data_IF_973441700325
#
_entry.id   IF_973441700325
#
_cell.length_a   1.000
_cell.length_b   1.000
_cell.length_c   1.000
_cell.angle_alpha   90.00
_cell.angle_beta   90.00
_cell.angle_gamma   90.00
#
_symmetry.space_group_name_H-M   'P 1'
#
loop_
_entity.id
_entity.type
_entity.pdbx_description
1 polymer ?
#
# COMPACT_ATOMS: atom_id res chain seq x y z
N UNK A 1 33.60 -59.36 -77.14
CA UNK A 1 34.29 -58.75 -75.81
C UNK A 1 33.20 -57.87 -75.20
N UNK A 2 32.93 -58.41 -74.08
CA UNK A 2 32.17 -58.40 -72.62
C UNK A 2 31.52 -57.24 -71.97
N UNK A 3 30.35 -56.78 -71.45
CA UNK A 3 30.61 -56.00 -71.27
C UNK A 3 28.80 -56.08 -69.83
N UNK A 4 29.11 -55.98 -68.85
CA UNK A 4 28.95 -56.60 -67.61
C UNK A 4 27.68 -55.04 -67.30
N UNK A 5 26.21 -55.68 -67.70
CA UNK A 5 24.90 -54.47 -67.03
C UNK A 5 24.91 -54.73 -65.42
N UNK A 6 24.81 -53.87 -64.82
CA UNK A 6 24.61 -53.72 -63.64
C UNK A 6 23.21 -53.79 -62.99
N UNK A 7 23.36 -54.87 -61.88
CA UNK A 7 22.23 -54.92 -61.02
C UNK A 7 22.21 -54.00 -59.42
N UNK A 8 22.34 -53.50 -59.31
CA UNK A 8 22.04 -52.47 -57.87
C UNK A 8 21.76 -51.28 -57.89
N UNK A 9 20.61 -51.42 -58.06
CA UNK A 9 20.03 -49.63 -57.21
C UNK A 9 19.01 -49.93 -56.75
N UNK A 10 17.90 -51.33 -56.48
CA UNK A 10 16.62 -51.46 -55.62
C UNK A 10 17.02 -51.46 -54.33
N UNK A 11 17.72 -51.95 -54.01
CA UNK A 11 18.10 -52.18 -52.23
C UNK A 11 18.24 -51.44 -51.32
N UNK A 12 18.97 -50.38 -51.64
CA UNK A 12 19.27 -49.22 -50.57
C UNK A 12 17.94 -47.87 -50.46
N UNK A 13 16.95 -48.24 -51.71
CA UNK A 13 15.79 -47.52 -51.50
C UNK A 13 14.59 -47.96 -50.25
N UNK A 14 14.44 -49.17 -50.01
CA UNK A 14 13.67 -50.40 -49.21
C UNK A 14 13.86 -50.42 -47.85
N UNK A 15 15.23 -49.92 -47.78
CA UNK A 15 15.87 -50.24 -46.17
C UNK A 15 15.55 -48.86 -45.52
N UNK A 16 15.73 -47.69 -46.48
CA UNK A 16 15.41 -46.26 -45.96
C UNK A 16 13.99 -46.16 -45.43
N UNK A 17 13.02 -46.97 -46.19
CA UNK A 17 11.43 -46.69 -46.09
C UNK A 17 10.92 -47.67 -44.97
N UNK A 18 11.48 -48.62 -44.83
CA UNK A 18 10.88 -49.67 -44.05
C UNK A 18 10.85 -48.67 -42.01
N UNK A 19 12.33 -48.24 -41.55
CA UNK A 19 11.85 -47.77 -40.49
C UNK A 19 11.14 -46.81 -40.63
N UNK A 20 11.09 -45.50 -41.39
CA UNK A 20 10.24 -44.77 -41.60
C UNK A 20 8.16 -45.26 -41.36
N UNK A 21 8.56 -46.24 -42.32
CA UNK A 21 6.79 -47.21 -41.67
C UNK A 21 6.11 -47.46 -40.43
N UNK A 22 7.82 -48.06 -40.38
CA UNK A 22 7.25 -48.30 -38.42
C UNK A 22 7.21 -47.49 -37.32
N UNK A 23 8.22 -46.29 -37.68
CA UNK A 23 8.02 -45.06 -36.84
C UNK A 23 6.44 -44.68 -36.80
N UNK A 24 5.98 -44.66 -38.08
CA UNK A 24 4.62 -43.79 -38.54
C UNK A 24 3.58 -44.45 -37.87
N UNK A 25 3.62 -45.78 -37.98
CA UNK A 25 2.63 -47.07 -37.48
C UNK A 25 2.68 -46.77 -35.64
N UNK A 26 3.72 -47.13 -35.15
CA UNK A 26 4.24 -46.89 -33.50
C UNK A 26 3.74 -45.29 -33.28
N UNK A 27 3.78 -44.04 -33.75
CA UNK A 27 3.60 -42.45 -33.74
C UNK A 27 2.07 -42.75 -33.88
N UNK A 28 1.11 -43.32 -34.44
CA UNK A 28 -0.36 -43.54 -34.73
C UNK A 28 -0.49 -44.09 -33.10
N UNK A 29 0.11 -45.44 -33.35
CA UNK A 29 -0.36 -46.62 -32.17
C UNK A 29 -0.37 -45.60 -30.96
N UNK A 30 0.75 -44.85 -30.66
CA UNK A 30 0.61 -44.21 -29.09
C UNK A 30 -0.12 -42.60 -29.20
N UNK A 31 -0.67 -42.87 -30.44
CA UNK A 31 -1.83 -41.26 -30.35
C UNK A 31 -2.73 -41.20 -30.45
N UNK A 32 -3.48 -42.39 -30.74
CA UNK A 32 -4.47 -43.09 -30.01
C UNK A 32 -4.80 -43.46 -28.32
N UNK A 33 -3.69 -43.79 -28.04
CA UNK A 33 -4.15 -44.40 -26.62
C UNK A 33 -3.57 -43.23 -25.66
N UNK A 34 -3.19 -42.03 -25.96
CA UNK A 34 -3.20 -40.78 -25.36
C UNK A 34 -4.02 -39.96 -25.03
N UNK A 35 -5.32 -40.59 -26.48
CA UNK A 35 -6.32 -39.13 -26.40
C UNK A 35 -7.69 -40.13 -25.52
N UNK A 36 -7.49 -41.50 -25.05
CA UNK A 36 -8.32 -42.10 -23.77
C UNK A 36 -8.53 -41.27 -22.92
N UNK A 37 -7.23 -40.25 -22.48
CA UNK A 37 -7.40 -40.32 -21.00
C UNK A 37 -7.89 -38.57 -21.00
N UNK A 38 -8.81 -37.79 -20.34
CA UNK A 38 -8.61 -36.36 -20.33
C UNK A 38 -9.64 -35.85 -21.56
N UNK A 39 -11.29 -36.40 -21.80
CA UNK A 39 -11.89 -35.29 -22.39
C UNK A 39 -12.23 -34.01 -21.64
N UNK A 40 -11.19 -33.19 -21.35
CA UNK A 40 -11.91 -32.11 -20.39
C UNK A 40 -13.28 -31.88 -21.39
N UNK A 41 -14.04 -31.39 -20.87
CA UNK A 41 -15.42 -30.47 -21.99
C UNK A 41 -14.54 -29.51 -22.44
N UNK A 42 -14.57 -29.44 -23.41
CA UNK A 42 -13.59 -28.14 -24.12
C UNK A 42 -14.83 -27.12 -24.00
N UNK A 43 -15.84 -27.70 -24.07
CA UNK A 43 -17.15 -27.04 -23.85
C UNK A 43 -17.49 -25.84 -22.61
N UNK A 44 -17.49 -26.36 -21.69
CA UNK A 44 -17.46 -25.86 -20.26
C UNK A 44 -16.70 -24.52 -20.28
N UNK A 45 -15.57 -24.42 -20.39
CA UNK A 45 -14.44 -23.69 -20.22
C UNK A 45 -14.55 -22.41 -21.57
N UNK A 46 -15.68 -22.90 -22.50
CA UNK A 46 -15.99 -21.43 -23.69
C UNK A 46 -17.38 -20.60 -23.30
N UNK A 47 -17.66 -21.57 -22.47
CA UNK A 47 -19.42 -21.50 -22.01
C UNK A 47 -19.00 -20.25 -20.37
N UNK A 48 -17.76 -20.77 -19.97
CA UNK A 48 -18.23 -19.88 -18.63
C UNK A 48 -17.17 -18.86 -19.07
N UNK A 49 -16.56 -18.70 -19.87
CA UNK A 49 -15.84 -17.36 -20.64
C UNK A 49 -16.77 -16.61 -21.14
N UNK A 50 -17.87 -17.42 -22.01
CA UNK A 50 -18.95 -16.22 -22.55
C UNK A 50 -20.03 -15.56 -21.68
N UNK A 51 -19.95 -16.38 -20.72
CA UNK A 51 -21.03 -15.70 -19.41
C UNK A 51 -20.20 -14.92 -18.71
N UNK A 52 -18.69 -15.20 -18.36
CA UNK A 52 -17.92 -13.85 -17.81
C UNK A 52 -17.88 -12.58 -18.52
N UNK A 53 -17.99 -12.84 -19.79
CA UNK A 53 -17.57 -11.47 -20.67
C UNK A 53 -19.53 -11.00 -20.93
N UNK A 54 -20.11 -11.05 -21.11
CA UNK A 54 -21.61 -10.72 -20.85
C UNK A 54 -21.94 -9.90 -19.70
N UNK A 55 -21.07 -10.56 -18.32
CA UNK A 55 -21.66 -9.81 -17.06
C UNK A 55 -20.70 -8.55 -17.15
N UNK A 56 -19.33 -8.66 -17.83
CA UNK A 56 -18.81 -7.58 -17.73
C UNK A 56 -18.99 -6.20 -18.62
N UNK A 57 -19.83 -7.17 -19.75
CA UNK A 57 -20.62 -6.28 -20.49
C UNK A 57 -21.75 -5.36 -20.17
N UNK A 58 -22.76 -6.30 -19.05
CA UNK A 58 -23.72 -5.49 -18.57
C UNK A 58 -23.08 -4.69 -17.34
N UNK A 59 -21.91 -5.08 -16.77
CA UNK A 59 -21.29 -3.59 -15.85
C UNK A 59 -20.91 -2.81 -16.49
N UNK A 60 -20.38 -2.90 -17.61
CA UNK A 60 -19.58 -1.60 -18.86
C UNK A 60 -21.15 -0.81 -18.92
N UNK A 61 -22.58 -1.35 -19.20
CA UNK A 61 -23.67 -0.63 -19.97
C UNK A 61 -24.10 -0.11 -18.60
N UNK A 62 -24.52 -0.24 -17.21
CA UNK A 62 -24.68 0.11 -16.20
C UNK A 62 -23.50 1.13 -16.06
N UNK A 63 -22.76 1.10 -15.94
CA UNK A 63 -21.22 2.13 -15.58
C UNK A 63 -21.87 3.18 -16.48
N UNK A 64 -22.08 3.19 -17.46
CA UNK A 64 -21.74 3.97 -19.28
C UNK A 64 -23.11 4.99 -18.50
N UNK A 65 -24.40 3.73 -18.38
CA UNK A 65 -26.06 4.79 -18.07
C UNK A 65 -25.61 5.14 -16.98
N UNK A 66 -25.16 5.21 -15.70
CA UNK A 66 -24.76 6.01 -14.94
C UNK A 66 -24.14 7.40 -14.99
N UNK A 67 -23.08 7.34 -16.14
CA UNK A 67 -22.47 8.24 -16.10
C UNK A 67 -23.02 9.17 -17.38
N UNK A 68 -24.08 8.44 -17.84
CA UNK A 68 -24.61 9.48 -19.15
C UNK A 68 -25.93 10.49 -18.05
N UNK A 69 -26.57 9.47 -17.64
CA UNK A 69 -27.91 9.91 -17.15
C UNK A 69 -27.87 10.54 -15.44
N UNK A 70 -26.74 10.10 -15.08
CA UNK A 70 -26.88 10.50 -13.12
C UNK A 70 -27.42 11.96 -13.40
N UNK A 71 -27.81 12.57 -12.49
CA UNK A 71 -28.39 14.13 -12.64
C UNK A 71 -26.95 15.24 -12.29
N UNK A 72 -25.96 14.58 -11.22
CA UNK A 72 -24.91 14.96 -11.27
C UNK A 72 -23.76 14.01 -12.21
N UNK A 73 -22.94 14.99 -12.71
CA UNK A 73 -21.88 14.17 -12.79
C UNK A 73 -21.15 13.36 -12.16
N UNK A 74 -20.67 12.04 -11.97
CA UNK A 74 -20.32 11.16 -11.13
C UNK A 74 -18.55 11.49 -10.89
N UNK A 75 -17.92 11.18 -10.09
CA UNK A 75 -16.49 10.70 -10.41
C UNK A 75 -16.42 8.99 -10.55
N UNK A 76 -15.81 9.34 -11.99
CA UNK A 76 -15.40 8.13 -12.40
C UNK A 76 -14.98 7.08 -11.68
N UNK A 77 -13.60 7.41 -11.33
CA UNK A 77 -12.61 6.47 -10.51
C UNK A 77 -13.46 6.45 -8.76
N UNK A 78 -14.30 7.10 -8.44
CA UNK A 78 -14.88 6.26 -7.14
C UNK A 78 -15.90 5.51 -7.48
N UNK A 79 -16.55 5.39 -8.70
CA UNK A 79 -17.63 4.79 -8.72
C UNK A 79 -16.44 3.61 -9.21
N UNK A 80 -15.39 3.34 -9.81
CA UNK A 80 -14.64 1.84 -10.15
C UNK A 80 -14.35 1.98 -8.99
N UNK A 81 -13.70 2.55 -7.58
CA UNK A 81 -13.06 2.04 -6.42
C UNK A 81 -14.40 1.67 -5.48
N UNK A 82 -15.78 1.97 -5.66
CA UNK A 82 -17.02 1.57 -5.24
C UNK A 82 -17.29 0.05 -5.50
N UNK A 83 -17.38 -0.17 -6.89
CA UNK A 83 -17.34 -1.50 -7.35
C UNK A 83 -16.67 -2.63 -7.26
N UNK A 84 -15.15 -2.10 -7.00
CA UNK A 84 -13.96 -2.65 -7.03
C UNK A 84 -14.50 -3.35 -5.56
N UNK A 85 -14.62 -2.82 -4.49
CA UNK A 85 -14.80 -2.88 -2.95
C UNK A 85 -16.44 -3.82 -2.69
N UNK A 86 -16.93 -3.11 -3.46
CA UNK A 86 -18.43 -4.37 -3.61
C UNK A 86 -18.44 -5.61 -4.12
N UNK A 87 -16.79 -5.94 -5.31
CA UNK A 87 -17.03 -7.27 -5.60
C UNK A 87 -15.97 -7.77 -4.51
N UNK A 88 -15.30 -6.98 -3.60
CA UNK A 88 -14.24 -7.71 -2.29
C UNK A 88 -15.21 -8.15 -1.04
N UNK A 89 -16.30 -7.13 -0.71
CA UNK A 89 -17.07 -7.23 0.28
C UNK A 89 -17.75 -8.42 0.07
N UNK A 90 -18.13 -8.68 -1.27
CA UNK A 90 -18.62 -10.12 -1.10
C UNK A 90 -18.32 -11.46 -1.00
N UNK A 91 -17.04 -11.52 -0.88
CA UNK A 91 -15.87 -13.00 -0.57
C UNK A 91 -15.96 -12.72 1.20
N UNK A 92 -15.66 -11.68 2.02
CA UNK A 92 -15.51 -11.83 3.18
C UNK A 92 -15.25 -10.35 4.12
N UNK A 93 -15.42 -9.61 5.05
CA UNK A 93 -15.64 -8.83 6.13
C UNK A 93 -13.93 -8.52 5.81
N UNK A 94 -13.14 -9.25 5.30
CA UNK A 94 -11.65 -8.69 5.71
C UNK A 94 -10.81 -8.34 4.19
N UNK A 95 -11.44 -8.46 3.07
CA UNK A 95 -11.29 -8.48 2.18
C UNK A 95 -11.48 -6.93 0.88
N UNK A 96 -10.52 -5.66 0.89
CA UNK A 96 -10.90 -4.60 0.72
C UNK A 96 -9.53 -4.13 -0.20
N UNK A 97 -10.16 -3.05 -0.96
CA UNK A 97 -9.10 -2.57 -1.93
C UNK A 97 -8.84 -1.53 -1.54
N UNK A 98 -7.55 -0.98 -1.89
CA UNK A 98 -6.93 -0.05 -1.50
C UNK A 98 -6.05 0.48 -2.63
N UNK A 99 -6.67 2.35 -2.70
CA UNK A 99 -5.59 3.01 -3.45
C UNK A 99 -4.75 3.18 -3.50
N UNK A 100 -3.48 3.96 -4.13
CA UNK A 100 -2.38 3.71 -4.03
C UNK A 100 -2.06 5.04 -2.58
N UNK A 101 -3.29 5.99 -2.42
CA UNK A 101 -3.04 7.03 -0.97
C UNK A 101 -3.25 5.80 0.17
N UNK A 102 -4.21 5.16 0.09
CA UNK A 102 -4.60 4.24 1.56
C UNK A 102 -3.60 3.46 1.41
N UNK A 103 -3.23 2.40 0.82
CA UNK A 103 -1.84 1.83 1.10
C UNK A 103 -0.97 2.27 1.64
N UNK A 104 -0.19 3.39 1.14
CA UNK A 104 0.78 4.30 1.73
C UNK A 104 0.49 4.67 3.08
N UNK A 105 -0.45 5.09 3.15
CA UNK A 105 -1.18 5.58 4.56
C UNK A 105 -1.46 4.12 5.75
N UNK A 106 -1.79 3.36 5.03
CA UNK A 106 -1.83 1.85 5.91
C UNK A 106 -0.10 1.70 6.03
N UNK A 107 1.02 1.85 5.04
CA UNK A 107 2.32 0.86 5.37
C UNK A 107 2.63 2.39 6.48
N UNK A 108 2.26 3.68 6.46
CA UNK A 108 2.44 4.48 7.92
C UNK A 108 2.44 4.31 9.02
N UNK A 109 0.82 3.62 9.16
CA UNK A 109 0.24 3.04 10.26
C UNK A 109 0.89 2.02 10.71
N UNK A 110 1.11 0.65 10.29
CA UNK A 110 1.96 -0.04 10.23
C UNK A 110 3.84 -0.21 10.62
N UNK A 111 4.00 0.90 9.80
CA UNK A 111 5.73 1.45 10.19
C UNK A 111 5.74 1.64 11.35
N UNK A 112 5.17 3.02 11.83
CA UNK A 112 5.23 3.70 12.65
C UNK A 112 5.60 4.96 12.53
N UNK A 113 6.05 4.67 11.18
CA UNK A 113 7.26 6.24 10.55
C UNK A 113 6.52 6.75 9.45
N UNK A 114 6.85 8.16 9.00
CA UNK A 114 6.86 8.38 7.75
C UNK A 114 7.43 9.98 7.80
N UNK A 115 7.92 9.94 6.48
CA UNK A 115 8.18 11.39 6.18
C UNK A 115 7.58 12.58 6.11
N UNK A 116 8.08 13.42 7.09
CA UNK A 116 7.80 14.68 7.21
C UNK A 116 8.30 15.86 8.55
N UNK A 117 7.56 16.79 8.87
CA UNK A 117 8.00 18.14 9.80
C UNK A 117 7.70 17.64 11.29
N UNK A 118 6.79 16.70 11.36
CA UNK A 118 7.02 16.64 13.09
C UNK A 118 5.99 17.84 13.43
N UNK A 119 4.75 18.08 13.00
CA UNK A 119 3.68 18.63 13.85
C UNK A 119 2.32 18.14 13.73
N UNK A 120 2.03 18.37 14.71
CA UNK A 120 0.13 18.54 15.13
C UNK A 120 -0.52 19.36 14.63
N UNK A 121 -1.63 19.00 13.69
CA UNK A 121 -1.99 20.48 13.00
C UNK A 121 -3.40 20.44 12.89
N UNK A 122 -4.45 21.61 13.27
CA UNK A 122 -5.33 21.28 12.67
C UNK A 122 -5.83 22.95 12.10
N UNK A 123 -7.03 22.33 11.27
CA UNK A 123 -7.88 23.41 10.87
C UNK A 123 -8.85 24.53 11.64
N UNK A 124 -8.49 25.70 10.90
CA UNK A 124 -9.24 26.65 11.89
C UNK A 124 -9.24 27.91 10.78
N UNK A 125 -10.53 28.27 10.53
CA UNK A 125 -11.50 29.26 10.34
C UNK A 125 -10.55 29.45 8.48
N UNK A 126 -10.29 28.51 7.81
CA UNK A 126 -9.84 27.84 6.68
C UNK A 126 -8.39 27.72 6.49
N UNK A 127 -7.53 28.22 7.84
CA UNK A 127 -5.80 28.10 7.57
C UNK A 127 -6.00 26.70 8.78
N UNK A 128 -4.33 26.50 8.34
CA UNK A 128 -3.51 25.57 9.53
C UNK A 128 -2.90 25.77 10.43
N UNK A 129 -3.78 25.84 11.46
CA UNK A 129 -2.79 25.97 12.95
C UNK A 129 -2.04 24.66 13.20
N UNK A 130 -1.14 25.21 13.99
CA UNK A 130 0.31 24.57 15.08
C UNK A 130 -0.60 24.03 16.08
N UNK A 131 -1.06 22.53 16.28
CA UNK A 131 -1.46 22.07 17.72
C UNK A 131 -0.21 22.31 18.55
N UNK A 132 1.14 21.32 18.50
CA UNK A 132 1.90 21.02 19.05
C UNK A 132 3.07 20.88 17.85
N UNK A 133 4.09 21.10 17.93
CA UNK A 133 5.62 20.87 17.26
C UNK A 133 6.11 19.11 18.16
N UNK A 134 6.11 18.18 17.41
CA UNK A 134 6.57 16.86 18.12
C UNK A 134 8.38 16.99 18.56
N UNK A 135 8.55 16.83 19.55
CA UNK A 135 9.90 17.01 20.09
C UNK A 135 11.00 16.22 19.46
N UNK A 136 11.82 16.90 19.36
CA UNK A 136 13.11 16.07 18.74
C UNK A 136 12.84 15.49 16.48
N UNK A 137 11.99 16.66 16.35
CA UNK A 137 11.59 17.27 15.05
C UNK A 137 12.05 17.85 14.72
N UNK A 138 12.28 18.04 12.60
CA UNK A 138 12.18 19.17 12.12
C UNK A 138 11.62 20.57 12.43
N UNK A 139 10.93 20.52 12.92
CA UNK A 139 9.62 21.94 12.80
C UNK A 139 10.08 21.93 14.40
N UNK A 140 10.04 21.58 15.85
CA UNK A 140 10.67 21.31 17.24
C UNK A 140 12.22 22.42 16.97
N UNK A 141 13.33 21.66 16.56
CA UNK A 141 14.27 22.39 15.84
C UNK A 141 14.54 23.35 15.40
N UNK A 142 13.21 23.98 14.26
CA UNK A 142 13.28 24.71 13.57
C UNK A 142 12.14 26.05 14.35
N UNK A 143 11.93 25.93 15.63
CA UNK A 143 11.29 26.99 16.36
C UNK A 143 10.04 27.04 16.33
N UNK A 144 8.98 25.82 15.59
CA UNK A 144 7.94 25.77 15.87
C UNK A 144 7.12 26.15 16.81
N UNK A 145 6.25 26.83 16.84
CA UNK A 145 5.54 26.74 18.56
C UNK A 145 3.84 26.56 18.15
N UNK A 146 3.79 25.88 19.07
CA UNK A 146 2.05 25.57 19.09
C UNK A 146 0.79 27.29 19.16
N UNK A 147 0.50 27.29 18.49
CA UNK A 147 -0.67 28.54 17.99
C UNK A 147 0.10 29.20 16.52
N UNK A 148 1.12 28.81 16.47
CA UNK A 148 1.62 28.77 14.84
C UNK A 148 0.54 29.01 13.98
N UNK A 149 -0.17 30.00 12.95
CA UNK A 149 -0.83 29.51 11.75
C UNK A 149 0.12 29.53 10.48
N UNK A 150 0.18 28.43 10.09
CA UNK A 150 0.55 28.35 8.71
C UNK A 150 -0.37 28.83 7.33
N UNK A 151 0.40 30.03 6.86
CA UNK A 151 -0.70 30.31 5.95
C UNK A 151 -0.29 30.10 4.47
N UNK A 152 0.99 29.52 4.15
CA UNK A 152 1.23 28.86 2.60
C UNK A 152 2.41 27.99 2.99
N UNK A 153 2.71 27.09 1.89
CA UNK A 153 3.54 26.05 1.56
C UNK A 153 4.13 26.10 0.07
N UNK A 154 5.29 26.35 0.36
CA UNK A 154 5.96 26.51 -0.67
C UNK A 154 5.79 27.50 -1.54
N UNK A 155 5.23 28.39 -1.34
CA UNK A 155 4.76 29.56 -1.49
C UNK A 155 2.83 29.74 -2.02
N UNK A 156 2.81 28.21 -1.96
CA UNK A 156 1.15 27.93 -2.24
C UNK A 156 0.33 28.39 -1.00
N UNK A 157 -0.74 29.46 -0.93
CA UNK A 157 -1.79 29.44 -0.57
C UNK A 157 -2.28 28.14 0.70
N UNK A 158 -2.77 28.08 1.51
CA UNK A 158 -3.13 27.25 2.14
C UNK A 158 -4.74 27.19 2.08
N UNK A 159 -5.22 28.83 2.24
CA UNK A 159 -6.85 28.91 2.13
C UNK A 159 -7.21 28.09 0.67
N UNK A 160 -8.50 27.62 1.21
CA UNK A 160 -9.29 26.16 0.56
C UNK A 160 -8.72 25.02 0.38
N UNK A 161 -7.45 24.47 0.91
CA UNK A 161 -7.18 23.52 0.94
C UNK A 161 -8.17 22.33 2.15
N UNK A 162 -8.51 21.58 2.09
CA UNK A 162 -8.51 20.84 3.05
C UNK A 162 -7.59 20.30 4.07
N UNK A 163 -7.50 19.93 5.23
CA UNK A 163 -6.65 19.50 6.21
C UNK A 163 -5.77 19.02 5.63
N UNK A 164 -6.16 17.29 5.36
CA UNK A 164 -5.24 16.54 4.36
C UNK A 164 -4.80 16.83 2.48
N UNK A 165 -4.84 17.78 2.20
CA UNK A 165 -4.35 18.36 1.20
C UNK A 165 -2.99 18.91 1.98
N UNK A 166 -3.32 20.29 2.86
CA UNK A 166 -1.98 20.39 3.76
C UNK A 166 -0.92 19.66 4.23
N UNK A 167 -1.63 18.46 4.94
CA UNK A 167 -0.41 17.45 5.25
C UNK A 167 0.20 16.68 4.08
N UNK A 168 -0.53 16.58 3.26
CA UNK A 168 0.01 16.04 1.80
C UNK A 168 1.22 16.54 1.27
N UNK A 169 0.69 18.22 1.19
CA UNK A 169 1.95 19.08 1.16
C UNK A 169 3.04 19.10 2.00
N UNK A 170 2.86 19.06 3.16
CA UNK A 170 3.92 19.05 4.31
C UNK A 170 4.72 17.78 4.65
N UNK A 171 4.14 16.75 4.22
CA UNK A 171 4.67 15.23 4.01
C UNK A 171 5.42 14.92 2.86
N UNK A 172 6.65 14.25 2.80
CA UNK A 172 7.45 13.67 1.57
C UNK A 172 8.46 13.01 1.69
N UNK A 173 9.35 12.54 0.81
CA UNK A 173 10.70 11.90 1.23
C UNK A 173 11.38 12.72 2.51
N UNK A 174 12.44 11.89 3.03
CA UNK A 174 13.12 12.68 4.26
C UNK A 174 14.29 13.39 3.26
N UNK A 175 14.97 14.13 3.91
CA UNK A 175 16.47 14.92 2.96
C UNK A 175 15.44 15.69 2.08
N UNK A 176 14.39 15.92 1.91
CA UNK A 176 13.64 17.17 1.11
C UNK A 176 13.43 18.34 1.77
N UNK A 177 13.30 19.33 1.33
CA UNK A 177 12.78 20.43 1.64
C UNK A 177 11.76 21.41 1.32
N UNK A 178 11.05 22.05 2.54
CA UNK A 178 10.01 22.72 2.38
C UNK A 178 9.94 24.46 3.07
N UNK A 179 9.31 24.91 2.69
CA UNK A 179 9.37 26.31 3.27
C UNK A 179 7.73 26.58 3.70
N UNK A 180 7.73 26.92 5.06
CA UNK A 180 6.23 27.14 5.45
C UNK A 180 6.31 28.68 5.82
N UNK A 181 4.84 29.27 5.65
CA UNK A 181 4.77 30.44 5.97
C UNK A 181 4.22 30.44 7.29
N UNK A 182 4.68 31.07 8.46
CA UNK A 182 3.98 30.99 9.54
C UNK A 182 3.94 33.01 9.72
N UNK A 183 2.53 32.69 10.25
CA UNK A 183 1.89 33.93 11.10
C UNK A 183 2.02 33.49 12.54
N UNK A 184 2.49 34.67 13.65
CA UNK A 184 3.22 33.87 14.45
C UNK A 184 2.29 35.20 15.32
N UNK A 185 2.00 35.44 16.51
CA UNK A 185 1.65 36.70 17.48
C UNK A 185 0.24 37.06 16.59
N UNK A 186 0.05 38.59 17.66
CA UNK A 186 -1.52 39.36 17.74
C UNK A 186 -1.00 40.01 16.19
N UNK A 187 0.09 40.45 15.93
CA UNK A 187 0.64 41.30 14.50
C UNK A 187 0.65 40.42 13.62
N UNK A 188 0.70 38.50 13.58
CA UNK A 188 0.27 38.12 12.42
C UNK A 188 1.18 38.51 11.49
N UNK A 189 2.84 38.81 11.89
CA UNK A 189 4.17 38.82 10.72
C UNK A 189 4.75 37.85 10.13
N UNK A 190 4.21 37.84 8.91
CA UNK A 190 4.86 36.54 8.15
C UNK A 190 6.00 36.24 8.30
N UNK A 191 6.09 35.12 8.55
CA UNK A 191 7.87 34.26 8.76
C UNK A 191 7.72 33.40 7.67
N UNK A 192 8.87 32.92 6.81
CA UNK A 192 9.39 31.91 5.96
C UNK A 192 10.15 31.06 6.74
N UNK A 193 10.04 29.66 7.18
CA UNK A 193 10.95 28.90 7.69
C UNK A 193 10.74 27.60 6.79
N UNK A 194 12.10 27.64 6.38
CA UNK A 194 12.81 26.34 5.69
C UNK A 194 13.02 25.09 6.44
N UNK A 195 12.09 24.21 6.07
CA UNK A 195 12.57 22.70 6.96
C UNK A 195 13.18 21.87 5.52
N UNK A 196 13.74 20.81 6.80
CA UNK A 196 14.00 19.88 5.83
C UNK A 196 13.38 18.37 6.60
N UNK A 197 12.56 17.62 5.89
CA UNK A 197 11.73 16.65 6.00
C UNK A 197 12.67 15.34 6.80
N UNK A 198 12.29 14.81 7.63
CA UNK A 198 13.01 13.77 8.30
C UNK A 198 11.97 12.40 8.29
N UNK A 199 12.51 11.24 8.99
CA UNK A 199 11.60 10.22 9.49
C UNK A 199 11.03 10.53 10.65
N UNK A 200 9.61 10.78 10.88
CA UNK A 200 9.16 10.92 11.96
C UNK A 200 8.50 9.51 12.65
N UNK A 201 8.80 9.40 13.95
CA UNK A 201 8.49 8.27 14.25
C UNK A 201 7.16 8.69 15.34
N UNK A 202 6.31 7.27 15.10
CA UNK A 202 4.99 7.65 16.01
C UNK A 202 5.21 6.87 17.45
N UNK A 203 5.42 7.60 17.93
CA UNK A 203 5.33 6.99 19.32
C UNK A 203 3.92 6.25 20.21
N UNK A 204 4.37 4.85 19.72
CA UNK A 204 3.07 4.13 20.09
C UNK A 204 3.09 3.30 21.20
N UNK A 205 4.41 3.49 22.19
CA UNK A 205 4.34 3.53 23.74
C UNK A 205 4.48 4.77 24.23
N UNK A 206 3.59 5.06 25.63
CA UNK A 206 4.11 5.83 26.24
C UNK A 206 4.42 5.26 28.15
N UNK A 207 5.20 5.60 28.59
CA UNK A 207 5.01 5.26 29.70
C UNK A 207 5.85 6.38 30.81
N UNK A 208 5.20 5.79 32.10
CA UNK A 208 5.51 7.03 33.27
C UNK A 208 5.59 6.00 34.76
N UNK A 209 6.21 6.60 35.60
CA UNK A 209 6.79 5.77 36.35
C UNK A 209 4.82 6.25 37.09
N UNK A 210 4.26 5.18 38.18
CA UNK A 210 3.00 5.58 38.93
C UNK A 210 2.88 5.80 39.84
N UNK A 211 3.92 4.98 40.53
CA UNK A 211 4.02 5.69 42.02
C UNK A 211 5.73 4.52 42.08
N UNK A 212 6.39 5.15 43.31
CA UNK A 212 7.72 4.49 43.76
C UNK A 212 7.67 3.51 43.37
N UNK A 213 7.27 2.10 43.07
CA UNK A 213 7.56 0.42 43.22
C UNK A 213 6.68 0.38 41.55
N UNK A 214 5.56 1.17 41.02
CA UNK A 214 5.12 0.63 39.99
C UNK A 214 5.28 1.62 38.83
N UNK A 215 5.71 0.53 37.51
CA UNK A 215 6.25 1.23 35.98
C UNK A 215 4.20 0.66 35.44
N UNK A 216 4.24 2.20 34.76
CA UNK A 216 2.34 2.14 33.67
C UNK A 216 3.29 2.37 32.44
N UNK A 217 2.38 1.26 31.36
CA UNK A 217 3.11 1.44 30.41
C UNK A 217 1.71 1.26 29.48
N UNK A 218 1.66 2.65 28.51
CA UNK A 218 0.79 2.24 28.02
C UNK A 218 0.72 2.01 26.18
N UNK A 219 0.18 1.52 25.31
CA UNK A 219 0.20 1.04 23.82
C UNK A 219 -0.98 1.61 23.33
N UNK A 220 -0.46 2.80 22.61
CA UNK A 220 -1.67 3.82 21.89
C UNK A 220 -2.13 3.07 20.80
N UNK A 221 -1.44 2.46 20.36
CA UNK A 221 -1.41 1.54 18.43
C UNK A 221 -0.05 0.91 18.60
N UNK A 222 -0.47 -0.29 17.63
CA UNK A 222 0.14 -1.41 17.37
C UNK A 222 0.81 -1.50 15.87
N UNK A 223 2.69 -1.45 15.87
CA UNK A 223 2.98 -1.35 14.82
C UNK A 223 4.73 -1.28 15.03
N UNK A 224 5.30 -1.66 14.04
CA UNK A 224 6.44 -2.30 13.99
C UNK A 224 6.83 -1.86 15.16
N UNK A 225 7.27 -0.30 15.91
CA UNK A 225 8.05 -0.09 16.75
C UNK A 225 7.36 -0.16 18.52
N UNK A 226 6.27 -0.36 18.22
CA UNK A 226 5.52 -0.94 19.55
C UNK A 226 6.53 -2.12 20.32
N UNK A 227 6.97 -3.18 19.66
CA UNK A 227 7.76 -4.35 20.72
C UNK A 227 9.10 -3.24 21.11
N UNK A 228 9.75 -2.64 20.66
CA UNK A 228 10.97 -2.00 20.83
C UNK A 228 10.35 -0.84 22.29
N UNK A 229 9.55 0.16 21.96
CA UNK A 229 8.97 1.04 22.98
C UNK A 229 8.43 0.34 24.13
N UNK A 230 7.65 -1.10 24.29
CA UNK A 230 7.76 -1.66 25.21
C UNK A 230 8.91 -2.02 26.09
N UNK A 231 9.81 -2.81 25.34
CA UNK A 231 10.91 -3.40 25.88
C UNK A 231 12.12 -2.18 26.70
N UNK A 232 11.98 -0.79 25.82
CA UNK A 232 12.45 0.20 26.40
C UNK A 232 12.08 0.85 27.81
N UNK A 233 10.75 0.65 27.50
CA UNK A 233 10.13 1.40 28.77
C UNK A 233 10.25 0.40 30.24
N UNK A 234 10.51 -0.94 30.05
CA UNK A 234 10.81 -2.08 30.74
C UNK A 234 11.91 -1.76 31.60
N UNK A 235 12.80 -2.15 30.38
CA UNK A 235 14.52 -1.27 30.86
C UNK A 235 14.83 -0.22 31.96
N UNK A 236 13.78 0.97 31.40
CA UNK A 236 13.75 2.14 32.04
C UNK A 236 13.30 1.99 33.32
N UNK A 237 12.16 1.30 33.66
CA UNK A 237 11.94 1.31 34.82
C UNK A 237 12.75 -0.01 35.75
N UNK A 238 12.99 -0.77 35.07
CA UNK A 238 14.39 -2.11 35.66
C UNK A 238 15.47 -0.89 36.19
N UNK A 239 15.72 0.16 35.56
CA UNK A 239 17.33 0.97 35.99
C UNK A 239 16.65 1.72 37.02
N UNK A 240 15.36 2.59 36.71
CA UNK A 240 14.80 3.52 37.67
C UNK A 240 14.14 3.00 39.00
N UNK A 241 14.16 1.96 39.38
CA UNK A 241 13.27 1.71 40.44
C UNK A 241 13.90 0.74 41.03
N UNK A 242 14.61 0.86 42.74
CA UNK A 242 15.45 -0.16 42.43
C UNK A 242 14.81 -1.52 42.98
N UNK A 243 15.07 -2.68 42.41
CA UNK A 243 14.50 -4.44 42.05
C UNK A 243 13.87 -4.40 43.65
N UNK A 244 14.30 -4.36 45.00
CA UNK A 244 13.62 -4.48 46.38
C UNK A 244 12.28 -3.90 46.59
N UNK A 245 12.23 -2.87 45.54
CA UNK A 245 11.12 -2.12 45.80
C UNK A 245 9.99 -1.94 44.63
N UNK A 246 10.45 -2.72 43.64
CA UNK A 246 9.65 -2.84 42.16
C UNK A 246 8.75 -4.12 42.14
N UNK A 247 7.72 -3.57 42.55
CA UNK A 247 5.78 -4.44 42.51
C UNK A 247 5.45 -4.90 41.03
N UNK A 248 6.29 -4.07 40.29
CA UNK A 248 5.51 -4.35 38.84
C UNK A 248 5.21 -3.45 37.74
N UNK A 249 3.97 -4.08 36.61
CA UNK A 249 3.76 -3.24 35.45
C UNK A 249 2.13 -3.00 35.44
N UNK A 250 1.77 -1.73 35.47
CA UNK A 250 0.15 -1.64 35.21
C UNK A 250 0.46 -1.42 33.02
N UNK A 251 0.22 -3.26 32.63
CA UNK A 251 -0.34 -2.55 30.51
C UNK A 251 -1.69 -2.19 30.79
N UNK A 252 -1.65 -1.09 29.72
CA UNK A 252 -2.86 -0.49 29.03
C UNK A 252 -2.90 -0.24 27.70
#
# INVERSE_FOLDING_TARGET
MVGKAGIAKGSRMMRKVLPLLIGAVLGAGLGTLATKTRVFPAGTARAAASDTYRNLNLFGDVFEKIRSDYVEKPDEQKLVEAAINGMLGSLDPHSSYMDAKSFRDMQVQTRGEFGGLGIEVTQEDGLIKVVTPIDDTPASRAGILSGDVISAIDGENVQGLSLNQAVDKMRGAPDTSVTLKILRGSNKDPQDIKLTRAVIQIKSVRERQESDDIGYIRITQFNEQTFEGVRAAIQKFQNDIPAAKFKGYILD
#
